data_IF_039395609058
#
_entry.id   IF_039395609058
#
_cell.length_a   1.000
_cell.length_b   1.000
_cell.length_c   1.000
_cell.angle_alpha   90.00
_cell.angle_beta   90.00
_cell.angle_gamma   90.00
#
_symmetry.space_group_name_H-M   'P 1'
#
loop_
_entity.id
_entity.type
_entity.pdbx_description
1 polymer ?
#
# COMPACT_ATOMS: atom_id res chain seq x y z
N UNK A 1 -14.35 -26.88 -41.63
CA UNK A 1 -14.44 -26.61 -40.07
C UNK A 1 -13.95 -25.65 -39.08
N UNK A 2 -14.31 -24.41 -38.76
CA UNK A 2 -13.89 -23.01 -38.18
C UNK A 2 -14.28 -23.68 -36.30
N UNK A 3 -13.36 -23.46 -36.27
CA UNK A 3 -13.16 -23.20 -34.33
C UNK A 3 -13.54 -22.16 -33.94
N UNK A 4 -14.38 -21.65 -33.36
CA UNK A 4 -14.63 -20.28 -32.63
C UNK A 4 -14.22 -20.79 -31.30
N UNK A 5 -12.66 -20.01 -30.72
CA UNK A 5 -12.61 -20.09 -29.46
C UNK A 5 -12.12 -18.74 -28.88
N UNK A 6 -13.57 -17.84 -28.71
CA UNK A 6 -13.52 -16.76 -28.22
C UNK A 6 -14.82 -16.35 -27.53
N UNK A 7 -14.89 -16.52 -26.52
CA UNK A 7 -15.46 -15.59 -25.42
C UNK A 7 -14.84 -15.71 -24.07
N UNK A 8 -13.91 -15.99 -23.67
CA UNK A 8 -13.47 -16.07 -22.23
C UNK A 8 -13.20 -15.14 -21.24
N UNK A 9 -12.14 -14.18 -22.90
CA UNK A 9 -11.17 -12.99 -21.93
C UNK A 9 -12.23 -11.69 -21.58
N UNK A 10 -13.44 -11.28 -22.54
CA UNK A 10 -13.87 -10.21 -22.03
C UNK A 10 -14.67 -10.30 -21.00
N UNK A 11 -14.90 -11.63 -19.90
CA UNK A 11 -15.69 -11.84 -18.84
C UNK A 11 -14.88 -11.20 -17.92
N UNK A 12 -13.69 -11.24 -17.51
CA UNK A 12 -13.03 -11.09 -16.57
C UNK A 12 -12.64 -9.30 -15.98
N UNK A 13 -12.26 -8.62 -17.79
CA UNK A 13 -12.40 -7.27 -17.40
C UNK A 13 -13.55 -6.64 -16.75
N UNK A 14 -15.27 -7.25 -16.77
CA UNK A 14 -16.18 -6.16 -16.76
C UNK A 14 -16.11 -6.27 -15.08
N UNK A 15 -16.16 -7.53 -14.29
CA UNK A 15 -16.25 -7.75 -13.43
C UNK A 15 -15.27 -7.11 -12.31
N UNK A 16 -14.01 -6.54 -12.74
CA UNK A 16 -12.90 -5.70 -12.53
C UNK A 16 -13.46 -4.45 -12.50
N UNK A 17 -14.24 -3.77 -13.66
CA UNK A 17 -14.84 -2.18 -13.16
C UNK A 17 -16.25 -2.53 -12.79
N UNK A 18 -16.52 -3.60 -12.35
CA UNK A 18 -17.56 -3.16 -11.26
C UNK A 18 -17.34 -3.45 -9.68
N UNK A 19 -16.15 -3.65 -9.28
CA UNK A 19 -15.30 -3.96 -8.21
C UNK A 19 -14.81 -2.75 -8.20
N UNK A 20 -14.66 -2.06 -8.82
CA UNK A 20 -13.71 -0.49 -8.66
C UNK A 20 -14.76 0.64 -8.19
N UNK A 21 -15.60 0.57 -9.43
CA UNK A 21 -16.64 1.61 -9.50
C UNK A 21 -17.52 1.67 -8.00
N UNK A 22 -18.09 0.30 -7.15
CA UNK A 22 -18.02 0.00 -5.96
C UNK A 22 -17.20 0.58 -5.17
N UNK A 23 -16.37 0.34 -4.89
CA UNK A 23 -15.30 0.82 -4.21
C UNK A 23 -15.27 2.48 -4.13
N UNK A 24 -15.02 3.18 -5.37
CA UNK A 24 -15.09 4.47 -5.47
C UNK A 24 -16.32 5.01 -5.15
N UNK A 25 -17.50 4.74 -5.37
CA UNK A 25 -19.06 5.03 -4.66
C UNK A 25 -18.67 4.75 -2.95
N UNK A 26 -18.38 3.90 -2.74
CA UNK A 26 -17.84 3.14 -0.86
C UNK A 26 -17.26 4.19 -0.68
N UNK A 27 -15.90 4.50 -1.25
CA UNK A 27 -15.14 5.81 -0.05
C UNK A 27 -15.91 7.07 -0.50
N UNK A 28 -16.36 7.76 -1.47
CA UNK A 28 -16.82 8.81 -1.80
C UNK A 28 -18.24 9.03 -0.67
N UNK A 29 -18.83 8.26 -0.50
CA UNK A 29 -19.95 8.07 0.44
C UNK A 29 -19.39 8.47 2.28
N UNK A 30 -18.15 7.63 2.27
CA UNK A 30 -17.88 7.72 3.80
C UNK A 30 -16.95 9.15 3.85
N UNK A 31 -16.31 9.32 2.83
CA UNK A 31 -15.70 10.84 2.57
C UNK A 31 -16.34 11.80 2.79
N UNK A 32 -17.88 11.67 2.48
CA UNK A 32 -19.24 12.78 2.45
C UNK A 32 -19.61 13.01 4.05
N UNK A 33 -19.50 11.46 4.73
CA UNK A 33 -20.03 11.28 5.92
C UNK A 33 -18.73 12.09 7.01
N UNK A 34 -17.76 11.85 7.02
CA UNK A 34 -16.61 12.66 7.12
C UNK A 34 -16.47 14.20 7.63
N UNK A 35 -16.70 14.50 6.18
CA UNK A 35 -16.52 16.05 6.52
C UNK A 35 -17.99 16.86 6.82
N UNK A 36 -18.81 15.61 7.52
CA UNK A 36 -20.04 16.56 7.61
C UNK A 36 -19.86 16.62 9.40
N UNK A 37 -19.09 15.77 9.68
CA UNK A 37 -18.80 15.87 11.65
C UNK A 37 -17.92 17.04 11.93
N UNK A 38 -16.98 17.95 11.00
CA UNK A 38 -15.53 18.56 11.51
C UNK A 38 -16.21 20.25 11.88
N UNK A 39 -17.44 20.60 11.42
CA UNK A 39 -18.31 21.38 11.42
C UNK A 39 -18.75 22.30 13.04
N UNK A 40 -18.62 21.36 13.75
CA UNK A 40 -19.28 21.84 15.17
C UNK A 40 -18.44 21.46 16.68
N UNK A 41 -17.62 22.29 16.61
CA UNK A 41 -16.48 22.47 17.31
C UNK A 41 -15.51 23.62 17.33
N UNK A 42 -15.87 24.63 17.01
CA UNK A 42 -15.05 25.78 17.80
C UNK A 42 -15.96 27.00 18.68
N UNK A 43 -15.49 26.90 19.78
CA UNK A 43 -15.51 28.35 20.87
C UNK A 43 -14.68 27.40 22.14
N UNK A 44 -13.75 27.88 22.31
CA UNK A 44 -13.24 28.76 23.26
C UNK A 44 -12.03 28.28 24.20
N UNK A 45 -10.89 29.88 23.97
CA UNK A 45 -9.89 30.70 24.12
C UNK A 45 -9.58 29.77 25.76
N UNK A 46 -8.83 29.53 26.36
CA UNK A 46 -7.63 30.83 27.07
C UNK A 46 -6.46 30.27 27.12
N UNK A 47 -5.09 31.09 27.31
CA UNK A 47 -3.90 30.87 27.61
C UNK A 47 -3.36 30.31 28.56
N UNK A 48 -2.32 29.92 28.57
CA UNK A 48 -1.19 29.50 30.07
C UNK A 48 -0.01 29.37 29.51
N UNK A 49 1.09 30.12 28.67
CA UNK A 49 2.68 30.40 29.52
C UNK A 49 2.67 29.27 30.96
N UNK A 50 3.72 28.09 30.31
CA UNK A 50 4.53 28.33 31.32
C UNK A 50 6.23 27.10 30.58
N UNK A 51 7.23 28.11 30.86
CA UNK A 51 8.26 27.42 29.67
C UNK A 51 8.69 25.58 30.83
N UNK A 52 9.84 25.41 29.76
CA UNK A 52 11.11 24.22 30.74
C UNK A 52 10.95 23.31 31.13
N UNK A 53 11.01 22.07 30.42
CA UNK A 53 12.06 21.28 30.47
C UNK A 53 12.63 20.54 29.34
N UNK A 54 13.90 20.52 28.91
CA UNK A 54 14.15 19.74 28.31
C UNK A 54 14.87 18.16 28.63
N UNK A 55 14.00 17.44 28.62
CA UNK A 55 14.83 15.85 28.76
C UNK A 55 14.81 15.30 27.52
N UNK A 56 16.21 15.14 27.26
CA UNK A 56 16.46 14.30 25.99
C UNK A 56 15.97 12.55 26.48
N UNK A 57 15.00 12.07 25.24
CA UNK A 57 14.52 10.57 25.61
C UNK A 57 15.22 10.48 24.84
N UNK A 58 16.32 9.42 25.02
CA UNK A 58 16.95 8.26 24.59
C UNK A 58 16.16 7.20 23.75
N UNK A 59 16.31 7.18 22.39
CA UNK A 59 15.95 6.37 21.58
C UNK A 59 16.68 5.07 22.13
N UNK A 60 15.46 3.45 22.53
CA UNK A 60 16.04 3.01 22.38
C UNK A 60 16.52 2.09 21.36
N UNK A 61 18.06 1.89 21.31
CA UNK A 61 18.72 1.83 20.77
C UNK A 61 18.39 -0.31 19.79
N UNK A 62 17.62 -0.39 19.40
CA UNK A 62 17.48 -1.88 19.52
C UNK A 62 17.31 -2.20 17.75
N UNK A 63 18.72 -2.39 17.48
CA UNK A 63 19.68 -2.82 16.38
C UNK A 63 20.00 -4.23 15.76
N UNK A 64 19.01 -5.00 16.77
CA UNK A 64 18.28 -6.40 15.94
C UNK A 64 17.70 -6.48 14.72
N UNK A 65 18.73 -7.06 13.78
CA UNK A 65 18.05 -7.48 12.42
C UNK A 65 17.32 -9.29 12.73
N UNK A 66 16.11 -8.72 12.63
CA UNK A 66 15.06 -10.06 12.86
C UNK A 66 15.87 -11.30 12.43
N UNK A 67 16.17 -12.27 13.08
CA UNK A 67 16.76 -13.57 12.45
C UNK A 67 15.75 -14.22 11.12
N UNK A 68 16.66 -14.14 10.40
CA UNK A 68 15.52 -15.07 8.58
C UNK A 68 15.42 -16.27 9.44
N UNK A 69 13.97 -16.49 8.83
CA UNK A 69 12.72 -17.90 9.31
C UNK A 69 13.86 -19.05 9.21
N UNK A 70 13.71 -19.75 9.81
CA UNK A 70 13.75 -20.93 9.86
C UNK A 70 13.57 -21.91 8.87
N UNK A 71 12.00 -21.86 8.44
CA UNK A 71 10.93 -22.13 7.66
C UNK A 71 11.53 -21.83 6.41
N UNK A 72 10.97 -22.34 5.08
CA UNK A 72 10.76 -21.98 3.73
C UNK A 72 9.20 -21.62 3.13
N UNK A 73 9.11 -20.26 2.88
CA UNK A 73 7.91 -20.28 2.20
C UNK A 73 7.26 -20.99 1.60
N UNK A 74 6.03 -21.49 1.63
CA UNK A 74 4.88 -21.97 0.60
C UNK A 74 5.12 -21.23 -1.20
N UNK A 75 4.33 -22.37 -1.83
CA UNK A 75 4.50 -21.68 -3.69
C UNK A 75 4.08 -20.34 -3.44
N UNK A 76 3.65 -19.80 -2.60
CA UNK A 76 2.79 -18.60 -2.49
C UNK A 76 3.57 -17.34 -1.59
N UNK A 77 4.38 -17.78 -1.31
CA UNK A 77 5.41 -16.62 -0.20
C UNK A 77 5.44 -16.84 0.90
N UNK A 78 4.08 -17.82 1.72
CA UNK A 78 3.93 -17.37 3.15
C UNK A 78 4.35 -18.71 4.20
N UNK A 79 5.10 -18.47 4.96
CA UNK A 79 5.61 -19.12 6.02
C UNK A 79 4.44 -20.72 6.00
N UNK A 80 4.60 -21.37 6.44
CA UNK A 80 3.37 -22.42 7.22
C UNK A 80 3.27 -22.12 8.22
N UNK A 81 2.07 -22.67 8.42
CA UNK A 81 1.53 -22.42 10.12
C UNK A 81 1.81 -21.20 11.05
N UNK A 82 1.89 -20.22 9.83
CA UNK A 82 2.57 -18.44 10.57
C UNK A 82 1.69 -18.04 11.10
N UNK A 83 1.42 -17.93 12.67
CA UNK A 83 0.48 -17.12 13.43
C UNK A 83 0.86 -15.61 13.11
N UNK A 84 -0.29 -14.54 13.52
CA UNK A 84 0.17 -13.25 13.31
C UNK A 84 0.65 -12.62 14.64
N UNK A 85 1.57 -11.78 14.92
CA UNK A 85 2.27 -11.55 16.17
C UNK A 85 1.59 -10.65 16.88
N UNK A 86 2.02 -10.31 17.73
CA UNK A 86 1.28 -8.96 18.85
C UNK A 86 1.74 -8.02 18.50
N UNK A 87 2.96 -7.83 18.31
CA UNK A 87 3.60 -6.50 18.21
C UNK A 87 3.57 -6.39 16.20
N UNK A 88 3.64 -5.30 15.58
CA UNK A 88 4.23 -5.22 14.16
C UNK A 88 5.90 -5.19 13.85
N UNK A 89 6.53 -5.57 13.12
CA UNK A 89 7.95 -5.50 13.03
C UNK A 89 8.37 -4.13 12.34
N UNK A 90 9.39 -3.85 12.97
CA UNK A 90 10.20 -2.70 12.60
C UNK A 90 11.50 -3.14 12.37
N UNK A 91 12.66 -2.70 11.49
CA UNK A 91 13.71 -2.82 10.83
C UNK A 91 14.39 -1.26 10.71
N UNK A 92 15.38 -1.05 11.72
CA UNK A 92 15.81 0.22 11.34
C UNK A 92 15.06 1.39 11.38
N UNK A 93 14.37 0.88 12.27
CA UNK A 93 12.71 1.87 12.57
C UNK A 93 11.65 2.26 11.58
N UNK A 94 11.88 0.75 10.27
CA UNK A 94 10.88 1.41 9.61
C UNK A 94 9.98 0.24 9.51
N UNK A 95 8.94 0.21 9.37
CA UNK A 95 7.60 -0.52 9.49
C UNK A 95 7.66 -1.56 8.31
N UNK A 96 7.56 -3.05 8.49
CA UNK A 96 7.64 -4.35 7.28
C UNK A 96 6.46 -4.74 7.47
N UNK A 97 5.87 -4.68 6.39
CA UNK A 97 4.59 -5.71 6.24
C UNK A 97 4.74 -6.54 4.84
N UNK A 98 4.69 -7.71 4.63
CA UNK A 98 4.69 -8.88 3.69
C UNK A 98 4.26 -10.30 4.14
N UNK A 99 4.78 -11.34 3.03
CA UNK A 99 4.23 -12.15 2.86
C UNK A 99 4.91 -12.93 3.96
N UNK A 100 5.99 -12.72 5.08
CA UNK A 100 6.62 -13.39 5.72
C UNK A 100 6.94 -12.55 6.90
N UNK A 101 6.57 -10.90 7.22
CA UNK A 101 6.38 -10.45 8.01
C UNK A 101 4.79 -9.90 8.56
N UNK A 102 3.95 -10.33 9.10
CA UNK A 102 2.35 -10.17 9.38
C UNK A 102 2.50 -8.63 10.12
N UNK A 103 1.39 -8.15 10.23
CA UNK A 103 0.80 -7.29 11.20
C UNK A 103 0.04 -7.70 12.02
N UNK A 104 0.02 -7.49 13.58
CA UNK A 104 -1.35 -7.67 14.31
C UNK A 104 -2.59 -7.45 14.03
N UNK A 105 -4.04 -8.43 14.12
CA UNK A 105 -5.16 -8.09 13.68
C UNK A 105 -5.37 -6.74 14.44
N UNK A 106 -4.59 -6.73 15.41
CA UNK A 106 -5.20 -5.50 16.20
C UNK A 106 -4.75 -4.34 15.94
N UNK A 107 -3.45 -4.44 15.04
CA UNK A 107 -2.60 -3.11 14.47
C UNK A 107 -4.15 -2.22 13.38
N UNK A 108 -4.07 -1.23 14.16
CA UNK A 108 -5.18 -0.19 12.88
C UNK A 108 -4.70 1.19 13.82
N UNK A 109 -3.40 1.79 12.94
CA UNK A 109 -3.34 3.18 13.23
C UNK A 109 -4.07 4.21 12.09
N UNK A 110 -4.83 3.63 11.24
CA UNK A 110 -5.23 4.66 10.66
C UNK A 110 -4.49 5.11 9.51
N UNK A 111 -4.83 6.20 8.86
CA UNK A 111 -4.06 6.46 7.40
C UNK A 111 -2.72 7.63 8.30
N UNK A 112 -1.37 7.38 7.67
CA UNK A 112 -0.13 8.29 8.09
C UNK A 112 -0.65 9.67 7.78
N UNK A 113 -0.63 10.96 8.34
CA UNK A 113 -0.80 11.99 7.68
C UNK A 113 0.19 12.32 7.16
N UNK A 114 1.63 12.41 7.35
CA UNK A 114 2.85 12.53 7.13
C UNK A 114 2.80 11.92 5.40
N UNK A 115 2.37 10.39 5.26
CA UNK A 115 2.38 9.81 3.91
C UNK A 115 1.35 10.77 3.32
N UNK A 116 0.05 11.33 4.04
CA UNK A 116 -1.20 11.87 3.07
C UNK A 116 -1.04 12.87 2.55
N UNK A 117 0.06 13.80 3.69
CA UNK A 117 0.60 15.34 2.98
C UNK A 117 1.85 14.75 2.00
N UNK A 118 2.33 14.05 1.93
CA UNK A 118 3.62 13.94 0.59
C UNK A 118 2.52 13.28 -0.35
N UNK A 119 1.75 12.63 -0.16
CA UNK A 119 0.85 12.04 -1.57
C UNK A 119 0.34 13.28 -1.97
N UNK A 120 -0.37 14.29 -1.67
CA UNK A 120 -1.19 15.25 -1.71
C UNK A 120 0.04 16.25 -2.71
N UNK A 121 0.93 16.34 -2.04
CA UNK A 121 2.10 17.09 -2.67
C UNK A 121 2.61 16.41 -4.68
N UNK A 122 2.82 15.08 -4.00
CA UNK A 122 2.95 14.21 -5.19
C UNK A 122 1.46 14.53 -6.16
N UNK A 123 0.82 14.22 -6.02
CA UNK A 123 -0.83 14.46 -6.93
C UNK A 123 -0.65 15.94 -7.23
N UNK A 124 -0.53 16.89 -6.65
CA UNK A 124 -0.45 18.03 -7.23
C UNK A 124 0.45 18.72 -8.09
N UNK A 125 1.35 18.15 -7.57
CA UNK A 125 2.67 18.29 -8.67
C UNK A 125 2.54 17.61 -10.05
N UNK A 126 1.95 16.12 -10.11
CA UNK A 126 1.34 15.70 -11.47
C UNK A 126 0.43 16.31 -12.55
N UNK A 127 -0.68 16.77 -11.59
CA UNK A 127 -1.48 18.13 -11.91
C UNK A 127 -1.08 18.99 -12.79
N UNK A 128 -0.03 19.73 -12.21
CA UNK A 128 0.87 20.81 -12.80
C UNK A 128 1.78 20.35 -14.09
N UNK A 129 1.78 19.20 -14.29
CA UNK A 129 2.15 18.18 -15.33
C UNK A 129 1.38 17.89 -16.26
N UNK A 130 -0.16 18.08 -15.94
CA UNK A 130 -1.05 17.51 -16.75
C UNK A 130 -1.69 16.57 -16.61
N UNK A 131 -1.50 15.59 -15.17
CA UNK A 131 -1.91 14.17 -15.24
C UNK A 131 -2.51 14.47 -14.25
N UNK A 132 -3.93 13.68 -14.12
CA UNK A 132 -5.49 14.08 -13.20
C UNK A 132 -5.02 12.86 -12.30
N UNK A 133 -3.53 12.98 -11.36
CA UNK A 133 -3.48 11.12 -11.02
C UNK A 133 -4.27 11.47 -9.23
N UNK A 134 -5.13 10.10 -9.03
CA UNK A 134 -5.80 9.94 -7.94
C UNK A 134 -5.22 8.52 -6.55
N UNK A 135 -5.08 9.18 -5.93
CA UNK A 135 -5.18 7.75 -4.60
C UNK A 135 -7.05 7.22 -4.76
N UNK A 136 -7.19 6.04 -5.12
CA UNK A 136 -8.18 5.50 -5.08
C UNK A 136 -8.30 4.25 -3.82
N UNK A 137 -7.12 4.21 -3.42
CA UNK A 137 -7.05 2.96 -2.09
C UNK A 137 -5.87 3.88 -1.97
N UNK A 138 -5.92 3.65 0.42
CA UNK A 138 -5.40 3.93 1.04
C UNK A 138 -5.27 2.96 2.32
N UNK A 139 -5.81 3.40 3.64
CA UNK A 139 -5.83 2.89 4.70
C UNK A 139 -6.71 1.55 4.34
N UNK A 140 -6.49 0.00 4.89
CA UNK A 140 -7.48 -0.80 5.09
C UNK A 140 -7.22 -1.56 6.35
N UNK A 141 -8.38 -1.53 7.20
CA UNK A 141 -7.86 -2.24 8.11
C UNK A 141 -8.12 -3.91 7.88
N UNK A 142 -8.42 -4.69 9.22
CA UNK A 142 -7.74 -6.51 9.15
C UNK A 142 -9.06 -6.73 8.94
N UNK A 143 -10.10 -6.40 9.21
CA UNK A 143 -11.50 -6.86 9.02
C UNK A 143 -12.07 -6.50 7.22
N UNK A 144 -11.75 -5.31 6.85
CA UNK A 144 -11.67 -4.98 5.68
C UNK A 144 -10.95 -5.94 4.48
N UNK A 145 -9.66 -6.25 5.18
CA UNK A 145 -8.47 -7.07 3.92
C UNK A 145 -9.24 -8.30 3.95
N UNK A 146 -10.08 -8.50 5.17
CA UNK A 146 -10.49 -9.93 5.09
C UNK A 146 -11.69 -10.59 4.55
N UNK A 147 -12.50 -9.27 4.33
CA UNK A 147 -13.45 -9.66 3.85
C UNK A 147 -13.37 -9.49 2.36
N UNK A 148 -12.40 -8.30 1.71
CA UNK A 148 -11.80 -8.47 0.29
C UNK A 148 -10.83 -9.95 -0.30
N UNK A 149 -10.05 -10.38 0.94
CA UNK A 149 -9.47 -11.45 0.30
C UNK A 149 -10.68 -12.59 0.16
N UNK A 150 -11.55 -13.11 1.38
CA UNK A 150 -12.44 -13.99 1.39
C UNK A 150 -13.04 -14.00 -0.14
N UNK A 151 -13.16 -12.83 -0.76
CA UNK A 151 -14.09 -12.38 -2.08
C UNK A 151 -13.49 -13.24 -3.24
N UNK A 152 -12.23 -13.02 -2.99
CA UNK A 152 -10.89 -13.27 -3.89
C UNK A 152 -11.12 -14.58 -4.17
N UNK A 153 -10.79 -15.05 -2.57
CA UNK A 153 -10.81 -16.72 -2.85
C UNK A 153 -11.65 -17.75 -3.06
N UNK A 154 -13.23 -17.00 -2.58
CA UNK A 154 -14.70 -17.49 -3.24
C UNK A 154 -14.40 -17.57 -4.62
N UNK A 155 -14.16 -16.29 -5.48
CA UNK A 155 -14.07 -16.36 -7.19
C UNK A 155 -13.20 -17.28 -7.39
N UNK A 156 -11.91 -17.01 -7.27
CA UNK A 156 -10.70 -17.38 -8.03
C UNK A 156 -9.88 -18.78 -7.84
N UNK A 157 -9.89 -18.67 -6.41
CA UNK A 157 -9.21 -20.03 -5.77
C UNK A 157 -8.22 -19.37 -4.69
N UNK A 158 -8.11 -20.36 -3.86
CA UNK A 158 -6.61 -19.52 -2.84
C UNK A 158 -5.71 -19.08 -3.73
N UNK A 159 -5.08 -20.02 -4.11
CA UNK A 159 -4.23 -19.92 -4.87
C UNK A 159 -3.66 -18.74 -5.90
N UNK A 160 -4.59 -18.60 -6.76
CA UNK A 160 -4.71 -17.62 -7.65
C UNK A 160 -4.75 -16.17 -6.46
N UNK A 161 -6.14 -16.02 -5.57
CA UNK A 161 -5.84 -14.76 -4.52
C UNK A 161 -4.52 -14.40 -4.00
N UNK A 162 -3.80 -15.44 -4.00
CA UNK A 162 -3.13 -15.00 -3.20
C UNK A 162 -1.18 -14.46 -4.14
N UNK A 163 -1.74 -14.45 -5.74
CA UNK A 163 -0.81 -13.42 -6.16
C UNK A 163 -0.87 -12.31 -6.17
N UNK A 164 -2.21 -11.67 -5.93
CA UNK A 164 -2.52 -10.41 -6.51
C UNK A 164 -3.11 -9.92 -5.05
N UNK A 165 -3.67 -10.50 -3.80
CA UNK A 165 -4.11 -10.06 -2.90
C UNK A 165 -2.93 -10.78 -1.44
N UNK A 166 -3.10 -9.67 -0.74
CA UNK A 166 -2.60 -10.40 0.76
C UNK A 166 -3.37 -10.93 1.55
N UNK A 167 -3.60 -11.89 2.19
CA UNK A 167 -3.97 -12.64 3.20
C UNK A 167 -4.07 -11.40 4.76
N UNK A 168 -5.72 -11.72 5.38
CA UNK A 168 -5.53 -10.61 6.48
C UNK A 168 -4.39 -10.22 7.33
N UNK A 169 -3.90 -9.38 7.53
CA UNK A 169 -2.55 -9.16 8.45
C UNK A 169 -1.07 -8.98 7.65
N UNK A 170 -1.60 -9.27 6.16
CA UNK A 170 0.01 -9.35 5.56
C UNK A 170 0.13 -8.31 4.70
N UNK A 171 -1.09 -7.32 4.51
CA UNK A 171 -1.32 -5.85 3.63
C UNK A 171 -0.67 -5.08 4.23
N UNK A 172 0.32 -4.42 3.13
CA UNK A 172 0.71 -3.25 3.29
C UNK A 172 -0.06 -2.00 3.52
N UNK A 173 -1.42 -2.02 2.85
CA UNK A 173 -2.51 -1.28 3.40
C UNK A 173 -2.84 -0.63 4.75
N UNK A 174 -2.63 -1.87 5.74
CA UNK A 174 -2.97 -1.65 7.17
C UNK A 174 -2.01 -1.34 7.83
N UNK A 175 -0.77 -0.75 6.97
CA UNK A 175 -0.04 0.43 7.59
C UNK A 175 0.12 1.57 8.10
N UNK A 176 -1.35 2.01 6.99
CA UNK A 176 -1.57 3.37 6.59
C UNK A 176 -0.25 4.12 5.56
N UNK A 177 0.62 3.53 5.07
CA UNK A 177 1.62 4.03 4.79
C UNK A 177 1.43 3.47 2.81
N UNK A 178 0.70 3.10 2.61
CA UNK A 178 0.65 2.33 1.36
C UNK A 178 -0.56 3.08 0.40
N UNK A 179 -0.52 3.21 -0.89
CA UNK A 179 -1.51 3.84 -1.32
C UNK A 179 -1.84 3.02 -3.07
N UNK A 180 -3.06 2.85 -3.72
CA UNK A 180 -3.00 2.49 -4.91
C UNK A 180 -3.40 3.86 -5.81
N UNK A 181 -2.96 4.05 -7.00
CA UNK A 181 -2.74 5.40 -7.34
C UNK A 181 -2.74 4.88 -9.00
N UNK A 182 -3.60 6.07 -9.62
CA UNK A 182 -4.27 5.65 -11.33
C UNK A 182 -4.76 7.34 -11.66
N UNK A 183 -4.75 6.99 -13.17
CA UNK A 183 -4.93 8.47 -13.61
C UNK A 183 -6.72 8.54 -13.56
N UNK A 184 -7.29 9.52 -13.69
CA UNK A 184 -8.73 9.65 -13.05
C UNK A 184 -9.22 10.07 -14.98
N UNK A 185 -10.49 9.34 -15.23
CA UNK A 185 -11.00 9.23 -16.24
C UNK A 185 -10.01 7.34 -17.31
N UNK A 186 -9.26 6.84 -17.08
CA UNK A 186 -8.21 5.76 -17.12
C UNK A 186 -8.63 4.59 -16.29
N UNK A 187 -9.69 4.24 -15.51
CA UNK A 187 -10.26 3.37 -14.28
C UNK A 187 -9.88 2.21 -15.03
N UNK A 188 -9.94 1.49 -16.24
CA UNK A 188 -9.55 0.42 -17.11
C UNK A 188 -8.04 -0.10 -16.96
N UNK A 189 -7.06 0.88 -16.99
CA UNK A 189 -5.99 0.34 -16.28
C UNK A 189 -5.40 0.43 -15.05
N UNK A 190 -6.05 0.95 -13.81
CA UNK A 190 -5.96 1.14 -12.51
C UNK A 190 -6.11 -0.61 -12.41
N UNK A 191 -4.95 -1.24 -11.31
CA UNK A 191 -5.12 -2.47 -11.10
C UNK A 191 -4.46 -3.36 -12.24
N UNK A 192 -3.71 -2.89 -13.14
CA UNK A 192 -3.27 -3.55 -14.33
C UNK A 192 -1.66 -2.99 -14.17
N UNK A 193 -1.15 -3.88 -14.89
CA UNK A 193 0.57 -3.77 -15.15
C UNK A 193 0.88 -2.31 -16.81
N UNK A 194 -0.46 -2.44 -17.43
CA UNK A 194 -0.87 -1.39 -18.40
C UNK A 194 -0.67 0.15 -17.33
N UNK A 195 -1.33 0.49 -16.50
CA UNK A 195 -1.17 1.77 -15.68
C UNK A 195 0.24 2.39 -16.39
N UNK A 196 1.80 1.35 -15.84
CA UNK A 196 2.99 1.62 -15.51
C UNK A 196 3.28 1.63 -16.90
N UNK A 197 2.86 1.68 -17.91
CA UNK A 197 2.97 2.33 -19.63
C UNK A 197 2.35 3.26 -19.66
N UNK A 198 1.47 3.83 -19.26
CA UNK A 198 0.54 5.55 -19.31
C UNK A 198 2.25 6.30 -19.10
N UNK A 199 1.77 7.46 -19.80
CA UNK A 199 2.59 8.67 -19.54
C UNK A 199 2.17 9.42 -18.11
N UNK A 200 1.47 9.07 -17.56
CA UNK A 200 0.58 9.26 -15.86
C UNK A 200 1.62 8.15 -15.00
N UNK A 201 1.81 7.05 -15.66
CA UNK A 201 2.60 5.89 -14.46
C UNK A 201 3.72 6.34 -14.61
N UNK A 202 4.47 6.40 -15.76
CA UNK A 202 5.78 6.73 -15.95
C UNK A 202 6.38 8.24 -15.17
N UNK A 203 5.40 8.65 -15.40
CA UNK A 203 5.95 10.24 -14.27
C UNK A 203 5.63 9.59 -13.29
N UNK A 204 4.64 8.96 -12.57
CA UNK A 204 4.75 8.40 -10.92
C UNK A 204 6.03 8.16 -10.40
N UNK A 205 6.37 6.89 -11.42
CA UNK A 205 7.15 5.90 -11.25
C UNK A 205 8.41 6.84 -10.96
N UNK A 206 8.97 8.09 -12.11
CA UNK A 206 10.14 8.59 -12.45
C UNK A 206 9.80 9.62 -10.80
N UNK A 207 8.82 10.20 -10.34
CA UNK A 207 9.09 11.38 -9.54
C UNK A 207 8.59 11.15 -8.17
N UNK A 208 8.04 9.51 -7.73
CA UNK A 208 7.07 8.99 -6.37
C UNK A 208 8.95 9.41 -5.54
N UNK A 209 9.72 9.02 -5.63
CA UNK A 209 10.92 9.25 -4.75
C UNK A 209 11.10 10.23 -4.13
N UNK A 210 10.47 11.57 -4.57
CA UNK A 210 11.02 12.70 -4.30
C UNK A 210 10.10 13.54 -3.27
N UNK A 211 8.76 12.55 -2.88
CA UNK A 211 8.07 12.97 -2.20
C UNK A 211 7.72 11.77 -1.44
N UNK A 212 8.89 10.98 -1.11
CA UNK A 212 9.02 9.90 -0.06
C UNK A 212 8.72 8.70 -0.90
N UNK A 213 8.05 8.37 -1.95
CA UNK A 213 7.45 7.05 -1.83
C UNK A 213 8.54 6.00 -2.86
N UNK A 214 8.23 5.16 -2.80
CA UNK A 214 8.71 3.76 -3.53
C UNK A 214 7.69 2.61 -4.54
N UNK A 215 7.77 2.49 -5.57
CA UNK A 215 7.37 1.48 -5.93
C UNK A 215 7.63 0.10 -5.60
N UNK A 216 6.56 -0.07 -4.60
CA UNK A 216 6.68 -1.65 -3.67
C UNK A 216 7.24 -2.84 -4.10
N UNK A 217 6.48 -2.94 -5.38
CA UNK A 217 6.36 -3.99 -5.95
C UNK A 217 6.45 -3.76 -7.44
N UNK A 218 8.18 -4.18 -7.85
CA UNK A 218 8.60 -3.61 -9.07
C UNK A 218 8.99 -4.91 -10.18
N UNK A 219 8.87 -4.49 -11.34
CA UNK A 219 8.99 -5.86 -12.37
C UNK A 219 10.44 -6.97 -11.79
N UNK A 220 10.16 -7.85 -11.92
CA UNK A 220 11.41 -8.98 -12.05
C UNK A 220 11.61 -9.26 -10.32
N UNK A 221 10.79 -8.87 -9.58
CA UNK A 221 11.05 -9.05 -7.73
C UNK A 221 10.37 -9.03 -7.49
N UNK A 222 9.54 -10.57 -7.88
CA UNK A 222 8.36 -11.27 -6.81
C UNK A 222 9.01 -12.05 -5.94
N UNK A 223 10.49 -12.59 -6.63
CA UNK A 223 10.88 -13.77 -5.78
C UNK A 223 11.23 -12.96 -4.32
N UNK A 224 11.50 -11.66 -4.60
CA UNK A 224 11.93 -10.75 -2.97
C UNK A 224 10.78 -10.38 -2.52
N UNK A 225 9.83 -9.89 -3.40
CA UNK A 225 8.69 -8.99 -2.38
C UNK A 225 7.45 -10.13 -1.91
N UNK A 226 7.74 -11.28 -3.00
CA UNK A 226 6.30 -12.13 -2.95
C UNK A 226 5.06 -11.62 -3.34
N UNK A 227 5.13 -10.42 -4.41
CA UNK A 227 3.57 -10.03 -4.91
C UNK A 227 4.35 -9.92 -6.68
N UNK A 228 3.38 -10.13 -7.25
CA UNK A 228 3.52 -9.62 -8.93
C UNK A 228 3.98 -7.90 -9.07
N UNK A 229 4.50 -7.98 -10.20
CA UNK A 229 4.36 -6.17 -10.46
C UNK A 229 2.81 -5.53 -10.21
N UNK A 230 3.24 -4.75 -9.24
CA UNK A 230 1.90 -3.75 -9.31
C UNK A 230 2.14 -1.88 -9.38
N UNK A 231 2.27 -1.66 -10.80
CA UNK A 231 2.58 -0.31 -11.53
C UNK A 231 1.67 1.05 -10.43
N UNK A 232 0.42 0.58 -9.44
CA UNK A 232 -0.22 1.28 -8.63
C UNK A 232 0.31 1.41 -7.87
N UNK A 233 0.54 0.55 -6.92
CA UNK A 233 1.24 0.37 -5.35
C UNK A 233 2.47 1.05 -4.86
N UNK A 234 2.47 1.87 -4.29
CA UNK A 234 3.40 3.24 -3.98
C UNK A 234 3.04 3.26 -2.17
N UNK A 235 4.38 3.08 -1.96
CA UNK A 235 4.62 3.04 -0.18
C UNK A 235 5.85 3.96 0.01
N UNK A 236 4.92 4.81 0.80
CA UNK A 236 5.88 5.89 1.73
C UNK A 236 7.09 5.60 3.12
N UNK A 237 8.05 5.73 2.98
CA UNK A 237 9.49 5.42 3.68
C UNK A 237 10.01 6.68 3.64
N UNK A 238 9.39 7.77 3.33
CA UNK A 238 10.21 8.84 3.50
C UNK A 238 11.46 9.47 2.54
N UNK A 239 11.52 10.56 2.26
CA UNK A 239 12.36 10.68 1.16
C UNK A 239 13.96 10.34 0.75
N UNK A 240 14.69 10.52 1.86
CA UNK A 240 15.74 9.85 2.03
C UNK A 240 16.67 8.65 1.74
N UNK A 241 15.20 7.34 2.40
CA UNK A 241 15.10 6.28 1.72
C UNK A 241 14.29 6.03 0.47
N UNK A 242 13.47 7.14 0.37
CA UNK A 242 12.83 6.81 -1.01
C UNK A 242 13.81 6.78 -2.36
N UNK A 243 14.62 7.98 -2.26
CA UNK A 243 15.75 7.86 -3.00
C UNK A 243 16.80 7.16 -3.53
N UNK A 244 17.26 6.49 -2.35
CA UNK A 244 18.50 5.35 -2.25
C UNK A 244 18.02 4.18 -2.96
N UNK A 245 16.78 3.76 -2.38
CA UNK A 245 15.89 2.43 -2.59
C UNK A 245 15.55 2.82 -3.99
N UNK A 246 15.27 3.68 -4.72
CA UNK A 246 14.88 4.31 -6.35
C UNK A 246 16.51 4.16 -7.06
N UNK A 247 17.64 4.65 -6.46
CA UNK A 247 18.67 4.88 -7.47
C UNK A 247 19.48 3.68 -7.00
N UNK A 248 19.52 2.87 -6.38
CA UNK A 248 20.27 1.72 -6.34
C UNK A 248 19.16 0.14 -7.06
N UNK A 249 18.15 0.64 -7.43
CA UNK A 249 16.67 -0.44 -8.25
C UNK A 249 16.62 -1.62 -6.94
N UNK A 250 16.78 -1.22 -6.03
CA UNK A 250 16.28 -2.40 -4.89
C UNK A 250 14.76 -2.41 -4.26
N UNK A 251 14.79 -3.32 -3.46
CA UNK A 251 13.15 -3.39 -2.88
C UNK A 251 13.53 -3.27 -1.49
N UNK A 252 12.49 -2.82 -0.63
CA UNK A 252 12.29 -2.43 0.76
C UNK A 252 13.08 -3.66 1.55
N UNK A 253 13.01 -4.94 1.08
CA UNK A 253 13.36 -5.85 1.48
C UNK A 253 15.25 -6.18 1.59
N UNK A 254 15.36 -5.86 0.16
CA UNK A 254 16.99 -5.57 0.25
C UNK A 254 17.81 -4.43 0.74
N UNK A 255 16.82 -3.23 0.49
CA UNK A 255 17.56 -2.22 1.67
C UNK A 255 17.43 -2.63 3.32
N UNK A 256 16.49 -3.19 3.50
CA UNK A 256 16.17 -3.69 5.10
C UNK A 256 17.35 -4.93 5.55
N UNK A 257 18.26 -5.83 4.09
CA UNK A 257 18.72 -6.59 4.64
C UNK A 257 18.00 -8.04 4.70
N UNK A 258 16.74 -8.09 5.08
CA UNK A 258 15.59 -9.72 5.32
C UNK A 258 15.84 -10.57 3.95
N UNK A 259 16.45 -9.66 2.94
CA UNK A 259 16.12 -10.81 1.25
C UNK A 259 18.09 -10.76 0.98
#
# INVERSE_FOLDING_TARGET
>A
MKNNRLPLIVGAFISIALIVAIFVVYNYKNNQVNSASDEQSKTTETNKTTEQDSTAIEKPDNTETPAKPEQQPDENGYLPNQTLPTEPTYINGILLANKIYPLPSTFAPEENPEAREALNQMLAAAKQQGFDLVAFSGYRSFEYQTTLYDNYVKRDGQAAADRYSARPGYSEHQTGLAFDIGERGKEDVWLTEAFGETPAGQWLFAHAQEYGFILRFPQNKEEITGYMYESWHYRYVGKEIAKEITKKNITLEEYLGVK
#
